data_IF_624107053041
#
_entry.id   IF_624107053041
#
_cell.length_a   1.000
_cell.length_b   1.000
_cell.length_c   1.000
_cell.angle_alpha   90.00
_cell.angle_beta   90.00
_cell.angle_gamma   90.00
#
_symmetry.space_group_name_H-M   'P 1'
#
loop_
_entity.id
_entity.type
_entity.pdbx_description
1 polymer ?
#
# COMPACT_ATOMS: atom_id res chain seq x y z
N UNK A 1 29.19 0.11 -14.91
CA UNK A 1 28.24 -0.39 -13.92
C UNK A 1 28.99 0.19 -12.47
N UNK A 2 28.13 1.24 -11.85
CA UNK A 2 28.39 1.68 -10.27
C UNK A 2 27.84 0.63 -9.36
N UNK A 3 29.40 0.54 -8.78
CA UNK A 3 29.31 -0.44 -7.61
C UNK A 3 29.19 0.70 -6.85
N UNK A 4 28.40 0.76 -5.51
CA UNK A 4 27.93 1.10 -4.05
C UNK A 4 28.44 0.23 -2.85
N UNK A 5 29.50 0.53 -2.64
CA UNK A 5 30.10 -0.38 -0.93
C UNK A 5 29.77 0.54 0.06
N UNK A 6 29.22 -0.18 1.04
CA UNK A 6 28.73 0.72 2.40
C UNK A 6 29.60 -0.10 2.78
N UNK A 7 30.41 0.68 4.13
CA UNK A 7 31.57 -0.17 5.01
C UNK A 7 30.82 -0.01 6.70
N UNK A 8 31.18 -0.74 7.26
CA UNK A 8 30.78 -0.77 8.43
C UNK A 8 29.32 -0.72 8.66
N UNK A 9 28.43 -1.60 8.44
CA UNK A 9 27.26 -2.03 8.54
C UNK A 9 26.94 -2.75 10.00
N UNK A 10 26.37 -2.27 10.47
CA UNK A 10 25.85 -3.20 12.13
C UNK A 10 24.97 -4.31 11.68
N UNK A 11 25.50 -5.45 11.91
CA UNK A 11 25.23 -6.91 11.67
C UNK A 11 23.54 -7.09 12.00
N UNK A 12 22.97 -6.08 12.98
CA UNK A 12 21.53 -6.74 12.87
C UNK A 12 20.79 -5.76 12.17
N UNK A 13 21.43 -4.89 11.35
CA UNK A 13 20.81 -3.71 10.33
C UNK A 13 21.09 -5.02 9.22
N UNK A 14 22.17 -5.54 9.14
CA UNK A 14 21.88 -6.25 7.60
C UNK A 14 21.56 -7.62 8.14
N UNK A 15 20.89 -8.48 8.68
CA UNK A 15 20.42 -9.40 8.79
C UNK A 15 18.71 -8.98 8.62
N UNK A 16 18.34 -7.75 9.40
CA UNK A 16 16.97 -7.02 9.40
C UNK A 16 16.86 -6.86 7.91
N UNK A 17 17.68 -6.36 7.26
CA UNK A 17 17.50 -6.13 5.57
C UNK A 17 17.55 -7.30 4.77
N UNK A 18 18.37 -8.34 5.27
CA UNK A 18 18.03 -9.75 4.39
C UNK A 18 16.31 -10.39 4.79
N UNK A 19 16.21 -9.99 5.90
CA UNK A 19 14.61 -10.63 6.29
C UNK A 19 13.91 -9.78 5.53
N UNK A 20 13.81 -8.67 5.61
CA UNK A 20 13.06 -7.69 4.51
C UNK A 20 13.32 -7.84 3.25
N UNK A 21 14.34 -8.28 2.60
CA UNK A 21 14.46 -8.46 1.52
C UNK A 21 13.74 -10.04 0.51
N UNK A 22 14.04 -10.91 1.65
CA UNK A 22 13.14 -12.54 1.41
C UNK A 22 11.34 -12.26 2.24
N UNK A 23 11.03 -11.22 2.77
CA UNK A 23 9.64 -10.92 2.18
C UNK A 23 9.21 -10.27 1.23
N UNK A 24 10.09 -9.88 0.16
CA UNK A 24 9.69 -9.04 -0.91
C UNK A 24 10.12 -9.83 -2.28
N UNK A 25 10.72 -11.06 -1.67
CA UNK A 25 11.37 -11.69 -2.73
C UNK A 25 12.04 -11.38 -3.43
N UNK A 26 12.77 -10.40 -2.93
CA UNK A 26 14.08 -9.66 -3.61
C UNK A 26 15.41 -10.02 -3.00
N UNK A 27 16.54 -10.15 -3.75
CA UNK A 27 18.01 -10.14 -3.03
C UNK A 27 18.10 -8.39 -2.45
N UNK A 28 19.35 -8.83 -1.16
CA UNK A 28 19.55 -7.34 -0.09
C UNK A 28 19.56 -6.16 -1.27
N UNK A 29 20.75 -6.50 -1.86
CA UNK A 29 20.94 -5.48 -3.25
C UNK A 29 19.81 -4.37 -4.01
N UNK A 30 19.01 -5.80 -4.40
CA UNK A 30 18.08 -5.14 -5.20
C UNK A 30 16.95 -4.31 -3.95
N UNK A 31 16.57 -4.70 -2.76
CA UNK A 31 16.02 -4.50 -1.69
C UNK A 31 16.79 -2.58 -1.27
N UNK A 32 17.93 -2.81 -1.23
CA UNK A 32 18.50 -1.51 -0.78
C UNK A 32 17.99 -0.37 -1.89
N UNK A 33 18.54 -0.86 -3.16
CA UNK A 33 17.99 -0.13 -3.87
C UNK A 33 16.78 0.51 -4.27
N UNK A 34 15.88 -0.51 -4.10
CA UNK A 34 14.58 0.20 -3.93
C UNK A 34 14.28 0.95 -2.79
N UNK A 35 14.97 0.55 -1.75
CA UNK A 35 14.49 1.68 -0.68
C UNK A 35 15.54 3.24 -0.95
N UNK A 36 16.42 3.28 -1.29
CA UNK A 36 16.69 4.56 -1.99
C UNK A 36 15.93 5.14 -3.12
N UNK A 37 15.52 4.40 -4.30
CA UNK A 37 14.28 4.88 -5.26
C UNK A 37 13.28 5.03 -4.20
N UNK A 38 12.69 4.83 -3.42
CA UNK A 38 11.57 4.96 -3.15
C UNK A 38 12.14 6.34 -1.86
N UNK A 39 13.17 6.55 -1.18
CA UNK A 39 13.28 7.80 -0.89
C UNK A 39 13.20 9.04 -1.64
N UNK A 40 13.90 8.90 -2.56
CA UNK A 40 14.25 10.13 -3.45
C UNK A 40 13.01 10.20 -4.34
N UNK A 41 12.07 9.47 -4.59
CA UNK A 41 10.73 9.66 -5.27
C UNK A 41 9.97 10.28 -4.50
N UNK A 42 10.17 10.41 -3.22
CA UNK A 42 9.11 10.88 -1.98
C UNK A 42 9.52 12.44 -1.21
N UNK A 43 10.66 13.11 -2.21
CA UNK A 43 11.09 14.39 -1.88
C UNK A 43 9.55 15.04 -1.74
N UNK A 44 9.42 15.56 -0.35
CA UNK A 44 8.79 16.52 0.07
C UNK A 44 7.59 16.97 0.08
N UNK A 45 6.49 16.17 0.18
CA UNK A 45 5.35 16.48 -0.32
C UNK A 45 4.08 15.38 0.39
N UNK A 46 4.41 14.20 1.34
CA UNK A 46 4.32 13.07 1.95
C UNK A 46 3.47 13.26 3.10
N UNK A 47 4.24 14.17 3.59
CA UNK A 47 3.18 14.28 5.45
C UNK A 47 2.23 15.26 5.78
N UNK A 48 2.11 16.49 4.58
CA UNK A 48 1.15 17.28 4.54
C UNK A 48 -0.32 16.79 3.67
N UNK A 49 0.85 16.00 2.61
CA UNK A 49 -0.55 15.29 1.65
C UNK A 49 -1.61 14.11 2.60
N UNK A 50 -0.89 13.62 3.34
CA UNK A 50 -1.43 12.37 4.12
C UNK A 50 -1.85 12.37 5.34
N UNK A 51 -2.11 14.13 6.13
CA UNK A 51 -2.78 14.45 6.91
C UNK A 51 -3.74 15.23 6.02
N UNK A 52 -3.67 15.54 4.78
CA UNK A 52 -4.82 16.10 3.94
C UNK A 52 -5.93 15.28 4.29
N UNK A 53 -5.34 13.75 3.02
CA UNK A 53 -5.95 13.00 2.88
C UNK A 53 -7.00 12.46 4.02
N UNK A 54 -6.29 12.34 5.20
CA UNK A 54 -7.11 11.55 6.86
C UNK A 54 -8.24 12.75 6.79
N UNK A 55 -7.90 14.16 6.48
CA UNK A 55 -9.09 15.15 6.91
C UNK A 55 -9.76 14.64 5.83
N UNK A 56 -9.59 14.98 4.53
CA UNK A 56 -11.00 14.60 3.61
C UNK A 56 -11.78 13.38 3.76
N UNK A 57 -11.40 12.37 4.73
CA UNK A 57 -11.90 10.93 4.68
C UNK A 57 -12.70 11.44 5.97
N UNK A 58 -12.00 12.38 6.77
CA UNK A 58 -13.30 12.11 8.02
C UNK A 58 -14.64 12.74 7.80
N UNK A 59 -15.03 13.72 6.79
CA UNK A 59 -15.92 13.87 6.25
C UNK A 59 -16.88 13.14 5.70
N UNK A 60 -15.81 12.34 4.66
CA UNK A 60 -16.73 11.21 3.33
C UNK A 60 -17.68 10.37 3.88
N UNK A 61 -18.00 10.01 5.34
CA UNK A 61 -18.71 9.00 5.98
C UNK A 61 -20.07 9.58 6.44
N UNK A 62 -20.30 11.28 6.19
CA UNK A 62 -21.69 11.78 6.39
C UNK A 62 -22.03 11.69 5.12
N UNK A 63 -23.38 11.09 5.22
CA UNK A 63 -24.33 10.70 4.10
C UNK A 63 -25.59 11.13 4.43
N UNK A 64 -26.23 12.31 3.78
CA UNK A 64 -27.44 12.63 4.10
C UNK A 64 -28.60 11.92 3.81
N UNK A 65 -28.57 10.96 2.55
CA UNK A 65 -29.08 9.99 2.42
C UNK A 65 -29.58 8.96 3.67
N UNK A 66 -30.86 8.64 3.42
CA UNK A 66 -31.35 8.05 4.67
C UNK A 66 -31.21 6.26 4.79
N UNK A 67 -31.18 5.67 5.59
CA UNK A 67 -30.30 4.09 5.29
C UNK A 67 -31.41 3.76 4.57
N UNK A 68 -32.73 3.54 4.28
CA UNK A 68 -33.48 2.92 3.72
C UNK A 68 -33.04 3.11 1.74
N UNK A 69 -32.73 4.47 1.42
CA UNK A 69 -32.38 5.22 0.38
C UNK A 69 -30.78 4.30 0.06
N UNK A 70 -30.03 3.95 0.89
CA UNK A 70 -28.49 3.77 0.80
C UNK A 70 -29.00 1.80 0.55
N UNK A 71 -29.73 1.09 1.39
CA UNK A 71 -29.97 0.11 0.98
C UNK A 71 -29.94 -0.28 0.08
N UNK A 72 -31.22 0.75 -0.63
CA UNK A 72 -32.31 0.33 -2.57
C UNK A 72 -31.62 0.64 -3.07
N UNK A 73 -30.38 1.82 -3.19
CA UNK A 73 -29.40 1.81 -4.05
C UNK A 73 -28.11 0.54 -4.13
N UNK A 74 -27.59 -0.13 -3.15
CA UNK A 74 -26.92 -0.98 -2.81
C UNK A 74 -27.41 -2.19 -3.39
N UNK A 75 -28.66 -2.45 -3.45
CA UNK A 75 -29.28 -3.97 -3.82
C UNK A 75 -30.31 -3.60 -5.58
N UNK A 76 -30.04 -2.51 -6.10
CA UNK A 76 -30.10 -2.21 -7.09
C UNK A 76 -28.97 -2.44 -8.07
N UNK A 77 -27.92 -1.57 -7.17
CA UNK A 77 -26.31 -1.59 -8.16
C UNK A 77 -25.28 -2.82 -7.89
N UNK A 78 -26.43 -4.12 -7.41
CA UNK A 78 -25.67 -5.42 -7.80
C UNK A 78 -26.13 -6.27 -9.06
N UNK A 79 -25.55 -5.96 -9.81
CA UNK A 79 -25.58 -6.84 -10.71
C UNK A 79 -25.01 -8.23 -10.31
N UNK A 80 -25.98 -9.57 -10.85
CA UNK A 80 -26.55 -11.03 -10.57
C UNK A 80 -24.93 -11.52 -11.34
N UNK A 81 -24.07 -11.09 -11.32
CA UNK A 81 -23.00 -11.96 -12.33
C UNK A 81 -22.79 -13.23 -11.47
N UNK A 82 -23.69 -13.68 -12.37
CA UNK A 82 -23.80 -15.58 -12.58
C UNK A 82 -22.85 -16.34 -12.51
N UNK A 83 -21.65 -15.65 -12.64
CA UNK A 83 -20.23 -16.56 -12.53
C UNK A 83 -19.36 -16.54 -11.80
N UNK A 84 -19.69 -16.12 -10.43
CA UNK A 84 -18.92 -16.27 -8.73
C UNK A 84 -19.34 -17.16 -8.35
N UNK A 85 -18.25 -18.05 -8.67
CA UNK A 85 -18.42 -19.48 -7.58
C UNK A 85 -19.33 -20.43 -7.71
N UNK A 86 -19.12 -21.70 -9.54
CA UNK A 86 -19.15 -22.55 -9.87
C UNK A 86 -17.94 -23.13 -9.04
N UNK A 87 -17.78 -23.58 -7.93
CA UNK A 87 -16.85 -24.26 -7.20
C UNK A 87 -17.30 -25.78 -7.47
N UNK A 88 -17.24 -26.43 -8.89
CA UNK A 88 -17.08 -28.00 -8.65
C UNK A 88 -15.85 -28.42 -7.88
N UNK A 89 -16.83 -29.39 -6.64
CA UNK A 89 -16.23 -30.13 -6.21
C UNK A 89 -16.19 -31.46 -6.72
#
# INVERSE_FOLDING_TARGET
MATLQVRSIDDRLYKALGKRAHMDNRSISQEVVMMIKQYLSNTDSNYRRKSDALLELAGSWDDGRSAEKIIGEARKARKNSALRFTGKI
#
